data_IF_137374894559
#
_entry.id   IF_137374894559
#
_cell.length_a   1.000
_cell.length_b   1.000
_cell.length_c   1.000
_cell.angle_alpha   90.00
_cell.angle_beta   90.00
_cell.angle_gamma   90.00
#
_symmetry.space_group_name_H-M   'P 1'
#
loop_
_entity.id
_entity.type
_entity.pdbx_description
1 polymer ?
#
# COMPACT_ATOMS: atom_id res chain seq x y z
N UNK A 1 -48.53 7.11 62.59
CA UNK A 1 -48.00 8.08 62.02
C UNK A 1 -47.05 7.90 60.88
N UNK A 2 -47.38 7.47 59.91
CA UNK A 2 -46.53 7.01 58.93
C UNK A 2 -45.87 7.71 57.81
N UNK A 3 -45.18 8.60 58.57
CA UNK A 3 -44.37 9.65 57.62
C UNK A 3 -43.30 8.84 56.84
N UNK A 4 -43.54 8.12 55.09
CA UNK A 4 -42.44 8.18 54.27
C UNK A 4 -42.06 9.26 53.92
N UNK A 5 -41.25 9.96 53.90
CA UNK A 5 -40.59 10.77 53.08
C UNK A 5 -39.39 10.49 52.56
N UNK A 6 -39.13 10.48 51.43
CA UNK A 6 -38.55 10.27 50.10
C UNK A 6 -36.97 10.50 50.57
N UNK A 7 -35.94 9.77 50.16
CA UNK A 7 -34.57 10.43 50.52
C UNK A 7 -34.31 11.18 49.00
N UNK A 8 -33.42 12.64 49.09
CA UNK A 8 -33.68 13.62 48.34
C UNK A 8 -32.37 12.94 47.70
N UNK A 9 -31.66 11.54 47.62
CA UNK A 9 -30.62 11.44 46.94
C UNK A 9 -30.92 10.81 45.28
N UNK A 10 -31.84 10.96 44.70
CA UNK A 10 -32.29 10.71 43.41
C UNK A 10 -31.71 11.63 42.54
N UNK A 11 -32.30 12.98 42.99
CA UNK A 11 -31.40 14.41 42.15
C UNK A 11 -29.74 14.18 41.41
N UNK A 12 -29.06 13.72 43.04
CA UNK A 12 -27.42 13.71 43.02
C UNK A 12 -26.78 12.73 42.47
N UNK A 13 -27.76 11.63 42.53
CA UNK A 13 -27.19 10.13 41.60
C UNK A 13 -27.23 10.53 40.51
N UNK A 14 -28.43 11.07 39.57
CA UNK A 14 -28.62 11.00 38.49
C UNK A 14 -27.56 11.83 37.64
N UNK A 15 -27.09 12.88 38.52
CA UNK A 15 -26.13 14.15 37.96
C UNK A 15 -24.79 13.62 37.29
N UNK A 16 -23.98 12.60 38.73
CA UNK A 16 -22.78 12.00 38.94
C UNK A 16 -23.20 11.08 37.60
N UNK A 17 -23.94 10.23 37.32
CA UNK A 17 -24.24 9.26 36.55
C UNK A 17 -23.98 9.74 34.91
N UNK A 18 -24.69 10.67 35.06
CA UNK A 18 -24.71 11.55 33.43
C UNK A 18 -23.11 11.78 33.26
N UNK A 19 -22.56 12.40 33.78
CA UNK A 19 -21.29 12.88 33.99
C UNK A 19 -20.37 11.59 34.03
N UNK A 20 -20.39 10.74 34.32
CA UNK A 20 -20.07 9.44 34.10
C UNK A 20 -20.45 8.71 32.83
N UNK A 21 -21.80 8.84 32.35
CA UNK A 21 -21.72 8.70 31.15
C UNK A 21 -21.35 9.32 29.81
N UNK A 22 -20.86 10.83 30.31
CA UNK A 22 -20.48 11.70 28.92
C UNK A 22 -19.03 10.99 28.66
N UNK A 23 -18.39 10.76 30.00
CA UNK A 23 -16.75 10.79 30.24
C UNK A 23 -16.55 9.20 29.42
N UNK A 24 -17.22 8.25 29.86
CA UNK A 24 -17.60 6.79 29.03
C UNK A 24 -17.64 7.30 27.21
N UNK A 25 -18.76 8.10 27.15
CA UNK A 25 -18.64 8.10 25.47
C UNK A 25 -17.54 8.90 24.92
N UNK A 26 -17.34 9.74 25.55
CA UNK A 26 -15.87 10.37 25.43
C UNK A 26 -14.57 9.76 25.36
N UNK A 27 -14.42 8.82 26.14
CA UNK A 27 -13.27 7.80 26.11
C UNK A 27 -13.60 6.62 24.84
N UNK A 28 -14.68 6.51 24.85
CA UNK A 28 -14.44 5.46 24.07
C UNK A 28 -14.45 6.01 21.90
N UNK A 29 -15.01 7.45 22.36
CA UNK A 29 -14.80 8.31 20.70
C UNK A 29 -13.12 7.93 20.63
N UNK A 30 -12.13 8.39 22.00
CA UNK A 30 -11.26 9.23 21.75
C UNK A 30 -10.19 8.32 21.40
N UNK A 31 -11.03 6.69 22.22
CA UNK A 31 -9.72 5.07 21.37
C UNK A 31 -10.32 4.88 20.27
N UNK A 32 -11.62 5.19 19.60
CA UNK A 32 -11.60 4.92 18.05
C UNK A 32 -11.45 5.67 17.22
N UNK A 33 -11.57 7.30 17.28
CA UNK A 33 -10.25 7.86 16.89
C UNK A 33 -8.66 7.35 16.89
N UNK A 34 -8.57 7.26 17.82
CA UNK A 34 -6.82 6.78 17.78
C UNK A 34 -6.48 5.50 16.95
N UNK A 35 -7.36 4.81 16.92
CA UNK A 35 -7.07 3.12 16.70
C UNK A 35 -7.04 3.59 15.02
N UNK A 36 -7.77 4.39 14.56
CA UNK A 36 -7.98 4.71 13.33
C UNK A 36 -7.11 5.52 12.68
N UNK A 37 -6.69 6.31 13.65
CA UNK A 37 -4.93 7.05 13.43
C UNK A 37 -3.95 6.77 13.19
N UNK A 38 -3.98 5.49 14.55
CA UNK A 38 -2.88 5.01 14.32
C UNK A 38 -2.64 3.89 12.27
N UNK A 39 -3.84 3.17 11.98
CA UNK A 39 -4.42 2.82 10.98
C UNK A 39 -3.58 3.44 9.44
N UNK A 40 -4.06 4.95 9.79
CA UNK A 40 -3.91 5.57 8.64
C UNK A 40 -2.11 6.12 8.83
N UNK A 41 -1.66 6.58 9.76
CA UNK A 41 -0.07 6.81 10.31
C UNK A 41 0.53 5.17 9.33
N UNK A 42 0.18 3.69 9.83
CA UNK A 42 0.95 2.98 9.14
C UNK A 42 0.43 2.57 7.65
N UNK A 43 -0.71 2.96 6.90
CA UNK A 43 -0.88 2.93 5.68
C UNK A 43 0.11 4.17 5.23
N UNK A 44 0.22 4.92 5.60
CA UNK A 44 1.17 6.44 5.05
C UNK A 44 2.87 6.13 5.15
N UNK A 45 2.95 5.16 6.14
CA UNK A 45 4.47 4.70 6.42
C UNK A 45 4.86 3.53 4.94
N UNK A 46 3.51 2.72 4.78
CA UNK A 46 4.17 1.75 3.98
C UNK A 46 3.86 2.32 2.22
N UNK A 47 2.81 3.38 2.22
CA UNK A 47 2.95 4.41 0.66
C UNK A 47 4.13 5.13 0.96
N UNK A 48 4.85 5.62 1.90
CA UNK A 48 6.04 6.52 1.87
C UNK A 48 7.09 5.45 1.35
N UNK A 49 7.23 4.54 1.98
CA UNK A 49 8.57 3.04 2.14
C UNK A 49 8.56 2.85 0.52
N UNK A 50 6.84 2.47 0.03
CA UNK A 50 6.55 2.07 -1.06
C UNK A 50 7.30 3.64 -2.17
N UNK A 51 7.45 4.70 -2.58
CA UNK A 51 8.33 5.98 -3.06
C UNK A 51 8.78 5.29 -2.79
N UNK A 52 9.66 5.50 -1.86
CA UNK A 52 11.56 5.49 -1.98
C UNK A 52 12.04 4.30 -2.71
N UNK A 53 11.32 3.25 -2.41
CA UNK A 53 11.59 1.60 -3.37
C UNK A 53 11.51 2.22 -4.83
N UNK A 54 10.05 2.67 -5.02
CA UNK A 54 10.23 2.99 -6.78
C UNK A 54 11.31 3.62 -7.09
N UNK A 55 11.59 4.74 -6.11
CA UNK A 55 12.81 5.73 -6.66
C UNK A 55 14.10 5.47 -6.70
N UNK A 56 14.53 4.54 -5.92
CA UNK A 56 15.48 3.75 -5.73
C UNK A 56 15.53 2.82 -7.22
N UNK A 57 15.05 1.76 -7.60
CA UNK A 57 14.77 1.02 -8.48
C UNK A 57 14.42 1.83 -9.87
N UNK A 58 14.24 2.82 -9.80
CA UNK A 58 14.18 3.83 -11.12
C UNK A 58 15.93 3.97 -11.17
N UNK A 59 16.31 4.84 -10.23
CA UNK A 59 18.01 5.21 -10.41
C UNK A 59 18.30 3.95 -10.39
N UNK A 60 18.46 2.91 -10.04
CA UNK A 60 19.45 1.65 -10.14
C UNK A 60 18.89 1.23 -11.69
N UNK A 61 17.75 0.81 -12.54
CA UNK A 61 17.59 1.09 -13.51
C UNK A 61 18.56 2.29 -14.43
N UNK A 62 18.14 3.02 -14.20
CA UNK A 62 18.58 3.97 -14.89
C UNK A 62 20.64 4.46 -14.48
N UNK A 63 20.95 4.10 -13.86
CA UNK A 63 22.49 3.11 -13.35
C UNK A 63 23.24 1.84 -14.52
N UNK A 64 22.13 1.23 -14.89
CA UNK A 64 22.50 -0.19 -15.96
C UNK A 64 22.65 -1.22 -14.64
N UNK A 65 22.41 -1.29 -13.80
CA UNK A 65 22.73 -2.10 -12.69
C UNK A 65 22.11 -3.12 -13.04
N UNK A 66 23.02 -4.21 -12.99
CA UNK A 66 22.35 -6.30 -12.89
C UNK A 66 21.85 -6.22 -11.49
N UNK A 67 20.17 -5.93 -11.68
CA UNK A 67 19.52 -6.45 -10.31
C UNK A 67 19.56 -8.04 -10.41
N UNK A 68 19.37 -7.91 -8.96
CA UNK A 68 19.25 -9.72 -8.72
C UNK A 68 17.42 -9.73 -8.88
N UNK A 69 16.99 -9.42 -9.76
CA UNK A 69 15.42 -9.49 -10.04
C UNK A 69 15.30 -10.98 -9.94
N UNK A 70 14.03 -11.75 -9.38
CA UNK A 70 13.43 -12.84 -10.00
C UNK A 70 12.30 -12.06 -10.97
N UNK A 71 12.68 -13.34 -12.23
CA UNK A 71 12.03 -12.84 -13.74
C UNK A 71 10.70 -13.94 -13.49
N UNK A 72 10.24 -14.72 -12.14
CA UNK A 72 9.12 -15.23 -12.26
C UNK A 72 8.30 -14.73 -10.81
N UNK A 73 7.06 -14.44 -11.79
CA UNK A 73 5.99 -14.40 -10.80
C UNK A 73 5.39 -15.53 -10.15
N UNK A 74 5.23 -14.56 -8.77
CA UNK A 74 4.45 -15.71 -7.40
C UNK A 74 3.57 -16.56 -7.50
N UNK A 75 2.13 -15.80 -8.02
CA UNK A 75 1.22 -16.67 -7.95
C UNK A 75 0.05 -15.92 -9.78
N UNK A 76 -0.57 -16.98 -10.20
CA UNK A 76 -1.47 -16.49 -10.74
C UNK A 76 -2.30 -16.03 -10.71
N UNK A 77 -2.79 -15.58 -9.36
CA UNK A 77 -4.07 -14.51 -9.18
C UNK A 77 -3.37 -12.79 -9.03
N UNK A 78 -1.92 -12.64 -9.84
CA UNK A 78 -1.84 -11.00 -9.45
C UNK A 78 -1.80 -10.44 -10.75
N UNK A 79 -2.23 -11.14 -11.71
CA UNK A 79 -2.76 -10.71 -13.02
C UNK A 79 -4.37 -10.15 -12.65
N UNK A 80 -4.84 -10.88 -11.49
CA UNK A 80 -5.93 -10.04 -11.09
C UNK A 80 -5.96 -8.67 -10.43
N UNK A 81 -4.95 -8.72 -9.65
CA UNK A 81 -4.84 -7.05 -9.09
C UNK A 81 -4.10 -6.31 -9.73
N UNK A 82 -3.20 -6.92 -10.67
CA UNK A 82 -2.83 -5.62 -11.50
C UNK A 82 -4.20 -5.21 -12.06
N UNK A 83 -4.90 -6.07 -13.17
CA UNK A 83 -6.31 -5.35 -13.77
C UNK A 83 -6.98 -4.48 -12.57
N UNK A 84 -7.22 -4.72 -11.34
CA UNK A 84 -7.78 -4.32 -10.27
C UNK A 84 -7.04 -2.79 -10.21
N UNK A 85 -5.56 -2.67 -10.24
CA UNK A 85 -4.58 -1.49 -10.31
C UNK A 85 -4.97 -0.50 -10.84
N UNK A 86 -5.23 -1.35 -12.42
CA UNK A 86 -5.22 -0.51 -13.47
C UNK A 86 -6.61 0.13 -13.91
N UNK A 87 -7.95 -0.40 -13.27
CA UNK A 87 -9.26 0.21 -13.76
C UNK A 87 -9.86 1.21 -13.43
N UNK A 88 -8.73 2.07 -12.72
CA UNK A 88 -8.54 3.68 -12.44
C UNK A 88 -7.66 4.50 -12.91
N UNK A 89 -6.91 4.10 -13.99
CA UNK A 89 -5.93 5.36 -14.88
C UNK A 89 -5.89 4.58 -16.17
N UNK A 90 -6.42 4.58 -16.88
CA UNK A 90 -6.82 4.65 -18.32
C UNK A 90 -5.39 4.95 -19.76
N UNK A 91 -4.80 5.65 -18.85
CA UNK A 91 -3.37 6.39 -19.91
C UNK A 91 -2.41 5.86 -18.89
N UNK A 92 -1.90 5.70 -17.87
CA UNK A 92 -1.09 4.79 -17.35
C UNK A 92 -1.02 3.43 -17.87
N UNK A 93 -2.28 2.64 -18.09
CA UNK A 93 -2.70 1.24 -18.86
C UNK A 93 -2.08 1.44 -20.02
N UNK A 94 -2.54 2.43 -20.97
CA UNK A 94 -2.04 2.23 -22.50
C UNK A 94 -0.89 2.32 -22.81
N UNK A 95 0.08 3.72 -21.86
CA UNK A 95 1.39 3.46 -21.69
C UNK A 95 2.02 2.42 -21.54
N UNK A 96 1.65 1.61 -20.61
CA UNK A 96 2.54 0.01 -20.08
C UNK A 96 1.89 -1.00 -21.53
N UNK A 97 0.57 -0.74 -21.73
CA UNK A 97 0.68 -1.41 -23.27
C UNK A 97 1.65 -1.51 -24.56
N UNK A 98 1.72 0.03 -24.31
CA UNK A 98 2.30 0.36 -25.18
C UNK A 98 4.24 -0.05 -25.44
N UNK A 99 4.54 0.03 -23.82
CA UNK A 99 5.76 -0.90 -23.47
C UNK A 99 5.83 -2.93 -23.63
N UNK A 100 4.55 -3.34 -23.22
CA UNK A 100 4.77 -4.66 -23.26
C UNK A 100 4.41 -5.39 -25.00
N UNK A 101 3.96 -4.04 -25.68
CA UNK A 101 3.60 -4.88 -27.00
C UNK A 101 5.11 -4.56 -28.25
N UNK A 102 5.69 -2.98 -27.62
CA UNK A 102 7.21 -2.75 -28.15
C UNK A 102 8.17 -4.18 -28.53
N UNK A 103 8.90 -3.80 -29.75
CA UNK A 103 10.22 -5.16 -29.95
C UNK A 103 11.18 -4.53 -28.99
N UNK A 104 11.34 -3.54 -28.33
CA UNK A 104 12.20 -3.55 -27.36
C UNK A 104 11.91 -4.18 -25.53
N UNK A 105 10.79 -4.82 -25.53
CA UNK A 105 10.12 -5.38 -24.62
C UNK A 105 11.36 -6.22 -23.67
N UNK A 106 11.97 -6.17 -22.57
CA UNK A 106 12.81 -6.72 -22.24
C UNK A 106 12.23 -7.62 -20.84
N UNK A 107 11.31 -7.57 -20.23
CA UNK A 107 10.40 -8.47 -19.62
C UNK A 107 9.76 -7.73 -18.21
N UNK A 108 9.44 -8.73 -17.19
CA UNK A 108 8.63 -8.51 -16.00
C UNK A 108 9.58 -9.00 -15.14
N UNK A 109 9.79 -8.13 -14.12
CA UNK A 109 11.40 -7.92 -12.63
C UNK A 109 9.95 -8.26 -11.78
N UNK A 110 10.29 -9.32 -10.96
CA UNK A 110 9.62 -8.86 -9.19
C UNK A 110 10.60 -8.23 -8.09
N UNK A 111 10.24 -8.14 -7.40
CA UNK A 111 10.96 -7.57 -5.99
C UNK A 111 10.11 -7.92 -4.68
N UNK A 112 10.73 -8.71 -3.31
CA UNK A 112 9.95 -8.81 -2.58
C UNK A 112 10.27 -8.11 -1.40
N UNK A 113 9.40 -7.66 -0.48
CA UNK A 113 9.44 -7.36 0.59
C UNK A 113 8.67 -7.38 2.16
N UNK A 114 9.64 -8.04 3.35
CA UNK A 114 9.36 -7.86 4.41
C UNK A 114 8.14 -6.87 5.03
N UNK A 115 7.53 -7.38 6.06
CA UNK A 115 6.81 -6.26 7.05
C UNK A 115 7.33 -4.78 7.19
N UNK A 116 8.96 -5.02 6.99
CA UNK A 116 9.86 -4.06 7.63
C UNK A 116 10.37 -3.23 6.55
N UNK A 117 10.20 -3.72 4.99
CA UNK A 117 10.79 -3.24 4.03
C UNK A 117 11.99 -3.73 3.50
N UNK A 118 12.46 -4.55 4.60
CA UNK A 118 13.36 -5.23 3.43
C UNK A 118 13.68 -6.10 3.11
N UNK A 119 14.27 -6.48 2.06
CA UNK A 119 14.29 -7.55 0.47
C UNK A 119 14.49 -9.01 1.16
N UNK A 120 13.39 -9.60 0.59
CA UNK A 120 12.93 -11.24 1.43
C UNK A 120 13.07 -12.19 -0.40
N UNK A 121 12.92 -13.25 0.14
CA UNK A 121 12.61 -14.15 -0.78
C UNK A 121 11.55 -14.72 -0.78
N UNK A 122 10.91 -15.00 -2.41
CA UNK A 122 9.26 -15.16 -2.49
C UNK A 122 8.64 -16.39 -1.80
N UNK A 123 9.91 -17.22 -1.24
CA UNK A 123 9.12 -18.29 -0.17
C UNK A 123 8.90 -17.83 1.29
N UNK A 124 9.46 -17.11 1.39
CA UNK A 124 9.93 -16.24 3.30
C UNK A 124 8.32 -15.02 3.79
N UNK A 125 7.57 -15.61 2.91
CA UNK A 125 5.75 -15.00 2.91
C UNK A 125 6.13 -13.21 3.16
N UNK A 126 6.26 -12.71 2.15
CA UNK A 126 6.53 -11.30 1.80
C UNK A 126 5.51 -10.54 1.97
N UNK A 127 5.65 -9.16 2.27
CA UNK A 127 4.59 -8.54 2.80
C UNK A 127 3.63 -7.62 1.64
N UNK A 128 5.28 -6.67 0.80
CA UNK A 128 5.25 -6.61 -0.23
C UNK A 128 5.60 -6.80 -1.32
N UNK A 129 5.08 -6.61 -2.57
CA UNK A 129 5.62 -6.90 -3.64
C UNK A 129 5.84 -6.11 -5.19
N UNK A 130 7.07 -5.63 -5.64
CA UNK A 130 7.16 -4.59 -6.40
C UNK A 130 7.39 -5.57 -8.23
N UNK A 131 6.59 -4.80 -8.90
CA UNK A 131 6.76 -5.61 -10.33
C UNK A 131 7.08 -4.74 -11.16
N UNK A 132 8.37 -5.10 -11.94
CA UNK A 132 8.86 -4.15 -12.55
C UNK A 132 8.60 -4.10 -14.28
N UNK A 133 7.75 -3.50 -15.04
CA UNK A 133 8.28 -3.98 -16.62
C UNK A 133 9.63 -3.16 -17.52
N UNK A 134 10.30 -3.63 -18.11
CA UNK A 134 11.63 -2.61 -18.76
C UNK A 134 11.05 -3.11 -20.01
N UNK A 135 11.59 -2.03 -21.08
CA UNK A 135 11.75 -2.60 -22.38
C UNK A 135 12.05 -0.53 -22.90
N UNK A 136 12.23 -1.05 -24.28
CA UNK A 136 12.63 0.45 -25.22
C UNK A 136 11.53 0.47 -26.07
N UNK A 137 11.22 1.58 -25.82
CA UNK A 137 9.92 2.24 -26.49
C UNK A 137 10.60 3.11 -27.87
N UNK A 138 10.84 3.93 -28.74
CA UNK A 138 10.68 4.75 -29.91
C UNK A 138 12.31 5.39 -29.12
N UNK A 139 13.56 4.17 -29.08
CA UNK A 139 14.91 5.13 -28.45
C UNK A 139 14.59 5.37 -26.62
N UNK A 140 13.58 5.38 -26.61
CA UNK A 140 13.04 5.70 -24.71
C UNK A 140 13.37 4.66 -23.86
N UNK A 141 14.30 4.05 -22.94
CA UNK A 141 14.42 3.10 -21.99
C UNK A 141 13.48 3.67 -20.98
N UNK A 142 12.24 2.44 -21.23
CA UNK A 142 10.82 2.79 -19.90
C UNK A 142 11.04 2.18 -18.97
N UNK A 143 10.67 2.22 -17.81
CA UNK A 143 9.99 1.12 -16.71
C UNK A 143 9.10 1.80 -16.46
N UNK A 144 7.94 0.80 -15.74
CA UNK A 144 6.68 0.82 -15.39
C UNK A 144 6.95 -0.01 -13.94
N UNK A 145 7.15 0.88 -12.77
CA UNK A 145 7.27 0.15 -11.43
C UNK A 145 6.07 0.17 -10.16
N UNK A 146 5.54 -0.72 -10.22
CA UNK A 146 3.98 -0.57 -9.57
C UNK A 146 4.43 -1.91 -8.10
N UNK A 147 4.37 -1.11 -6.78
CA UNK A 147 4.53 -1.73 -5.28
C UNK A 147 3.34 -1.85 -4.95
N UNK A 148 3.00 -2.66 -4.42
CA UNK A 148 2.07 -3.30 -3.93
C UNK A 148 1.48 -4.32 -2.42
N UNK A 149 0.64 -4.63 -2.06
CA UNK A 149 0.81 -5.38 -0.54
C UNK A 149 0.73 -6.81 -0.97
N UNK A 150 1.08 -7.55 -0.36
CA UNK A 150 1.24 -9.14 -1.03
C UNK A 150 1.04 -10.11 0.03
N UNK A 151 1.44 -9.58 1.02
CA UNK A 151 1.03 -10.46 2.46
C UNK A 151 -0.11 -11.17 2.45
N UNK A 152 -0.54 -12.34 3.18
CA UNK A 152 -2.15 -12.80 3.49
C UNK A 152 -2.98 -11.88 3.93
N UNK A 153 -3.47 -12.04 3.50
CA UNK A 153 -5.00 -11.13 4.19
C UNK A 153 -5.88 -10.27 3.17
N UNK A 154 -7.16 -9.55 3.67
CA UNK A 154 -7.96 -8.73 2.33
C UNK A 154 -7.03 -7.68 1.77
N UNK A 155 -6.15 -7.51 2.43
CA UNK A 155 -5.51 -6.20 1.39
C UNK A 155 -4.67 -6.60 0.40
N UNK A 156 -4.46 -7.53 -0.06
CA UNK A 156 -3.53 -8.73 -0.77
C UNK A 156 -4.20 -8.16 -2.13
N UNK A 157 -3.19 -7.78 -3.11
CA UNK A 157 -2.84 -6.69 -4.35
C UNK A 157 -3.61 -5.31 -4.22
N UNK A 158 -4.12 -4.72 -3.00
CA UNK A 158 -3.79 -3.11 -3.08
C UNK A 158 -2.34 -2.70 -3.30
N UNK A 159 -2.38 -1.84 -4.67
CA UNK A 159 -1.51 -1.05 -4.87
C UNK A 159 -1.28 0.05 -4.00
N UNK A 160 0.11 0.39 -3.34
CA UNK A 160 0.28 1.35 -3.04
C UNK A 160 0.56 2.36 -3.53
N UNK A 161 1.94 1.74 -4.61
CA UNK A 161 2.50 3.26 -5.64
C UNK A 161 2.89 2.52 -6.75
N UNK A 162 2.67 3.79 -7.91
CA UNK A 162 3.16 3.38 -9.58
C UNK A 162 3.65 4.53 -9.63
N UNK A 163 4.84 3.97 -10.66
CA UNK A 163 6.14 4.90 -10.99
C UNK A 163 6.68 4.06 -12.52
N UNK A 164 6.13 6.23 -12.70
CA UNK A 164 6.56 5.63 -14.50
C UNK A 164 8.06 6.20 -15.11
N UNK A 165 9.03 5.51 -15.52
CA UNK A 165 10.10 6.54 -16.06
C UNK A 165 10.43 5.88 -17.56
N UNK A 166 10.71 7.36 -17.86
CA UNK A 166 11.37 7.09 -19.43
C UNK A 166 12.88 7.99 -19.36
N UNK A 167 14.14 7.33 -19.88
CA UNK A 167 15.32 7.97 -19.99
C UNK A 167 15.77 7.44 -21.57
N UNK A 168 16.67 8.78 -22.12
CA UNK A 168 16.93 8.52 -23.15
C UNK A 168 17.94 7.28 -23.76
N UNK A 169 17.85 6.31 -24.68
CA UNK A 169 18.51 5.48 -24.47
C UNK A 169 20.07 5.86 -25.43
N UNK A 170 21.25 6.19 -24.71
CA UNK A 170 21.84 7.15 -25.48
C UNK A 170 22.35 6.70 -26.79
N UNK A 171 22.55 7.51 -27.33
CA UNK A 171 23.25 7.04 -29.05
C UNK A 171 24.38 6.05 -29.02
#
# INVERSE_FOLDING_TARGET
MNRKSGSGSGPFLMEMLVVVGFFIICASICVLVFVKADNISKDARDINQAVLKAQSLAEELKAGQALRWSEMLPDRNIWEHLADADEGNQEQVQWNQELVQSEGYEGIHTMYWNSSWEETEPDSEPAFLGVIYTGTVDKMERADILIMRYGRGANKGKMLYRLQTETYAGP
#
